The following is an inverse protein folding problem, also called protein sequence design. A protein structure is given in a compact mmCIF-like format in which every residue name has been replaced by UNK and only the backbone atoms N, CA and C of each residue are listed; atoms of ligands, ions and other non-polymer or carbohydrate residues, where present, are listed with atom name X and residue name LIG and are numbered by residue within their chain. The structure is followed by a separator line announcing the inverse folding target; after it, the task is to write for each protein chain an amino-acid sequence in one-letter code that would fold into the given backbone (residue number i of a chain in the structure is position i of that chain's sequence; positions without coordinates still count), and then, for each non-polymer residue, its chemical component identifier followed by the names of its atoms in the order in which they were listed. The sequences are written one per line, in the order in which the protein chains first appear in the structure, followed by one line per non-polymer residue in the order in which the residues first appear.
data_IF_522154392827
#
_entry.id   IF_522154392827
#
_cell.length_a   1.000
_cell.length_b   1.000
_cell.length_c   1.000
_cell.angle_alpha   90.00
_cell.angle_beta   90.00
_cell.angle_gamma   90.00
#
_symmetry.space_group_name_H-M   'P 1'
#
loop_
_entity.id
_entity.type
_entity.pdbx_description
1 polymer ?
#
# COMPACT_ATOMS: atom_id res chain seq x y z
N UNK A 1 -7.89 -5.54 19.13
CA UNK A 1 -6.87 -6.27 19.39
C UNK A 1 -5.50 -5.49 19.21
N UNK A 2 -5.64 -4.52 18.39
CA UNK A 2 -4.13 -3.44 18.40
C UNK A 2 -3.97 -2.79 18.92
N UNK A 3 -5.19 -2.62 20.18
CA UNK A 3 -5.03 -1.33 21.58
C UNK A 3 -4.09 -2.29 22.56
N UNK A 4 -3.82 -3.58 22.25
CA UNK A 4 -2.99 -3.90 23.22
C UNK A 4 -1.27 -4.21 22.66
N UNK A 5 -0.18 -3.63 23.75
CA UNK A 5 0.81 -4.22 23.05
C UNK A 5 1.00 -5.42 22.52
N UNK A 6 1.08 -5.80 21.58
CA UNK A 6 1.16 -7.25 21.09
C UNK A 6 2.43 -6.98 20.23
N UNK A 7 3.52 -7.55 20.13
CA UNK A 7 4.36 -7.73 19.59
C UNK A 7 3.91 -8.31 17.90
N UNK A 8 4.58 -7.29 17.05
CA UNK A 8 4.43 -7.92 16.07
C UNK A 8 4.74 -9.38 15.32
N UNK A 9 5.67 -10.29 16.51
CA UNK A 9 5.54 -11.51 16.25
C UNK A 9 4.26 -12.26 16.30
N UNK A 10 3.63 -11.86 18.02
CA UNK A 10 2.51 -12.55 18.23
C UNK A 10 1.62 -12.28 17.17
N UNK A 11 1.12 -11.00 16.28
CA UNK A 11 0.09 -10.49 15.54
C UNK A 11 0.71 -11.78 14.10
N UNK A 12 1.64 -11.54 14.04
CA UNK A 12 1.55 -12.78 12.29
C UNK A 12 1.71 -14.36 12.81
N UNK A 13 2.05 -14.53 13.76
CA UNK A 13 1.80 -15.77 14.34
C UNK A 13 0.08 -16.01 14.45
N UNK A 14 -0.41 -15.05 14.97
CA UNK A 14 -2.08 -15.17 15.19
C UNK A 14 -2.61 -15.67 13.77
N UNK A 15 -2.40 -14.19 13.03
CA UNK A 15 -2.85 -14.08 11.32
C UNK A 15 -2.68 -15.76 11.06
N UNK A 16 -1.25 -16.40 10.80
CA UNK A 16 -0.84 -17.49 10.38
C UNK A 16 -1.95 -18.97 10.94
N UNK A 17 -1.98 -18.88 12.62
CA UNK A 17 -2.76 -19.68 13.09
C UNK A 17 -4.09 -19.81 12.89
N UNK A 18 -4.47 -18.43 12.84
CA UNK A 18 -6.24 -18.05 12.76
C UNK A 18 -6.43 -17.86 11.59
N UNK A 19 -6.06 -17.13 10.76
CA UNK A 19 -6.91 -16.21 9.71
C UNK A 19 -6.72 -16.86 8.72
N UNK A 20 -5.49 -17.43 8.16
CA UNK A 20 -5.33 -18.32 6.98
C UNK A 20 -5.35 -19.30 7.16
N UNK A 21 -5.61 -20.35 7.74
CA UNK A 21 -6.07 -21.52 7.77
C UNK A 21 -7.88 -21.25 7.31
N UNK A 22 -8.59 -20.68 8.28
CA UNK A 22 -9.81 -20.42 8.35
C UNK A 22 -10.66 -19.68 7.31
N UNK A 23 -9.86 -19.11 6.76
CA UNK A 23 -10.59 -17.74 5.46
C UNK A 23 -9.72 -17.57 4.54
N UNK A 24 -8.12 -18.29 4.30
CA UNK A 24 -7.89 -18.31 3.22
C UNK A 24 -6.68 -16.90 3.35
N UNK A 25 -5.33 -17.12 2.88
CA UNK A 25 -4.59 -15.76 2.58
C UNK A 25 -5.09 -14.68 1.84
N UNK A 26 -5.63 -14.24 0.95
CA UNK A 26 -6.44 -13.16 0.38
C UNK A 26 -7.19 -12.25 1.27
N UNK A 27 -8.14 -12.89 2.34
CA UNK A 27 -9.00 -12.20 3.08
C UNK A 27 -7.88 -11.90 4.46
N UNK A 28 -6.94 -12.65 4.94
CA UNK A 28 -6.26 -12.49 5.59
C UNK A 28 -4.78 -10.89 5.07
N UNK A 29 -5.16 -10.52 4.38
CA UNK A 29 -4.50 -9.64 3.26
C UNK A 29 -5.58 -8.17 3.70
N UNK A 30 -6.56 -8.59 3.60
CA UNK A 30 -7.87 -7.65 3.54
C UNK A 30 -7.78 -7.47 4.68
N UNK A 31 -8.07 -7.87 5.71
CA UNK A 31 -8.40 -7.88 7.38
C UNK A 31 -7.34 -6.93 7.61
N UNK A 32 -5.99 -7.84 7.54
CA UNK A 32 -4.61 -6.98 8.04
C UNK A 32 -4.75 -5.88 7.18
N UNK A 33 -4.80 -5.25 6.09
CA UNK A 33 -4.51 -4.10 5.44
C UNK A 33 -5.23 -3.00 6.04
N UNK A 34 -6.73 -3.21 6.10
CA UNK A 34 -7.94 -2.14 6.21
C UNK A 34 -7.80 -2.07 7.72
N UNK A 35 -7.11 -2.62 8.61
CA UNK A 35 -6.84 -2.77 10.06
C UNK A 35 -5.45 -1.58 10.20
N UNK A 36 -4.81 -1.65 9.72
CA UNK A 36 -3.57 -1.33 9.65
C UNK A 36 -3.77 0.20 9.27
N UNK A 37 -4.65 0.32 7.91
CA UNK A 37 -5.00 1.73 7.32
C UNK A 37 -5.49 2.41 8.33
N UNK A 38 -6.75 1.72 8.62
CA UNK A 38 -7.61 2.60 10.00
C UNK A 38 -6.51 3.36 10.99
N UNK A 39 -5.79 2.32 11.22
CA UNK A 39 -5.00 2.87 12.70
C UNK A 39 -4.26 4.04 12.20
N UNK A 40 -3.52 4.21 10.86
CA UNK A 40 -2.64 5.43 10.12
C UNK A 40 -3.31 6.25 9.66
N UNK A 41 -4.81 6.10 9.35
CA UNK A 41 -5.58 7.43 8.82
C UNK A 41 -5.62 8.40 9.41
N UNK A 42 -5.25 8.64 10.51
CA UNK A 42 -4.97 9.86 11.38
C UNK A 42 -4.48 11.11 10.82
N UNK A 43 -3.43 10.99 10.06
CA UNK A 43 -2.12 11.43 9.75
C UNK A 43 -0.77 11.00 8.91
N UNK A 44 -0.43 12.00 7.99
CA UNK A 44 0.70 11.05 7.21
C UNK A 44 1.84 10.49 7.70
N UNK A 45 1.87 11.06 9.21
CA UNK A 45 3.28 10.66 10.64
C UNK A 45 2.72 9.63 11.22
N UNK A 46 1.02 9.20 11.02
CA UNK A 46 0.75 7.76 11.97
C UNK A 46 1.01 7.12 10.89
N UNK A 47 0.70 7.29 9.55
CA UNK A 47 0.66 6.16 8.41
C UNK A 47 1.82 5.58 8.46
N UNK A 48 3.01 6.14 8.05
CA UNK A 48 4.61 5.79 8.21
C UNK A 48 5.13 5.17 9.32
N UNK A 49 4.55 5.77 10.60
CA UNK A 49 4.84 5.29 11.54
C UNK A 49 4.16 3.51 11.69
N UNK A 50 3.14 3.38 11.59
CA UNK A 50 2.34 1.99 11.50
C UNK A 50 2.73 0.98 10.44
N UNK A 51 3.53 1.77 8.84
CA UNK A 51 4.24 1.04 8.38
C UNK A 51 5.27 1.07 8.73
N UNK A 52 6.18 1.55 9.30
CA UNK A 52 7.38 1.28 10.16
C UNK A 52 7.21 0.06 11.03
N UNK A 53 6.41 -0.31 12.29
CA UNK A 53 5.86 -1.25 12.77
C UNK A 53 5.33 -2.14 12.23
N UNK A 54 4.88 -2.12 11.76
CA UNK A 54 3.58 -3.62 11.27
C UNK A 54 3.82 -4.18 9.93
N UNK A 55 4.98 -3.41 9.21
CA UNK A 55 5.47 -3.54 7.40
C UNK A 55 5.91 -5.26 7.72
N UNK A 56 6.65 -5.88 8.14
CA UNK A 56 6.72 -7.43 8.78
C UNK A 56 5.51 -7.83 8.21
N UNK A 57 4.67 -7.53 9.11
CA UNK A 57 3.50 -8.22 8.80
C UNK A 57 2.55 -8.20 6.84
N UNK A 58 2.58 -7.05 6.88
CA UNK A 58 2.28 -7.06 5.45
C UNK A 58 3.23 -7.88 4.49
N UNK A 59 4.64 -7.47 4.67
CA UNK A 59 5.95 -8.27 3.96
C UNK A 59 5.46 -10.20 3.52
N UNK A 60 5.26 -10.49 5.42
CA UNK A 60 4.84 -11.88 5.09
C UNK A 60 3.50 -12.44 4.62
N UNK A 61 2.63 -11.53 4.50
CA UNK A 61 1.06 -11.84 3.93
C UNK A 61 1.51 -11.60 2.36
N UNK A 62 1.98 -11.15 2.08
CA UNK A 62 2.59 -10.32 0.71
C UNK A 62 3.77 -11.12 -0.04
N UNK A 63 3.87 -12.37 -0.07
CA UNK A 63 5.13 -12.69 -0.51
C UNK A 63 5.42 -12.60 -2.07
N UNK A 64 4.38 -12.66 -2.94
CA UNK A 64 4.33 -12.80 -4.34
C UNK A 64 3.53 -11.37 -4.88
N UNK A 65 4.04 -11.03 -5.86
CA UNK A 65 2.95 -10.26 -6.82
C UNK A 65 1.91 -10.25 -6.87
N UNK A 66 0.92 -11.15 -6.88
CA UNK A 66 -0.56 -11.39 -6.83
C UNK A 66 -0.79 -11.18 -5.33
N UNK A 67 -0.46 -10.95 -4.52
CA UNK A 67 -1.02 -10.54 -3.31
C UNK A 67 -0.47 -8.67 -3.07
N UNK A 68 1.24 -9.08 -4.02
CA UNK A 68 0.85 -7.19 -3.38
C UNK A 68 -0.11 -6.65 -4.44
N UNK A 69 -0.60 -6.51 -5.50
CA UNK A 69 -1.41 -6.67 -6.49
C UNK A 69 -2.50 -5.87 -5.18
N UNK A 70 -3.27 -7.42 -4.63
CA UNK A 70 -4.53 -7.25 -3.75
C UNK A 70 -4.16 -6.37 -2.76
N UNK A 71 -2.48 -6.42 -2.17
CA UNK A 71 -3.05 -4.90 -0.96
C UNK A 71 -3.19 -3.65 -1.70
N UNK A 72 -2.73 -3.08 -2.99
CA UNK A 72 -2.62 -1.93 -3.70
C UNK A 72 -4.14 -1.45 -3.79
N UNK A 73 -4.81 -3.17 -4.34
CA UNK A 73 -6.27 -2.74 -4.75
C UNK A 73 -7.00 -2.29 -2.94
N UNK A 74 -6.59 -3.13 -2.29
CA UNK A 74 -7.57 -2.80 -0.50
C UNK A 74 -7.15 -0.88 -0.20
N UNK A 75 -5.64 -0.68 -0.51
CA UNK A 75 -5.38 0.31 -0.10
C UNK A 75 -6.29 1.63 -0.72
N UNK A 76 -6.19 1.51 -2.36
CA UNK A 76 -7.25 2.04 -3.50
C UNK A 76 -8.63 2.24 -2.63
N UNK A 77 -9.43 0.88 -1.98
CA UNK A 77 -10.31 1.19 -1.82
C UNK A 77 -10.43 1.59 -0.40
N UNK A 78 -9.58 1.46 0.21
CA UNK A 78 -9.95 2.03 1.59
C UNK A 78 -10.07 3.90 1.20
N UNK A 79 -8.86 4.79 -0.01
CA UNK A 79 -8.78 5.81 0.36
C UNK A 79 -9.62 6.07 -1.13
N UNK A 80 -10.36 5.53 -1.75
CA UNK A 80 -11.38 5.75 -2.91
C UNK A 80 -11.73 6.91 -2.73
N UNK A 81 -11.86 8.22 -2.59
CA UNK A 81 -12.61 8.99 -2.05
C UNK A 81 -11.08 10.27 -2.30
N UNK A 82 -9.82 9.91 -1.88
CA UNK A 82 -8.70 10.60 -1.91
C UNK A 82 -7.39 10.03 -2.19
N UNK A 83 -7.24 9.92 -3.93
CA UNK A 83 -6.29 9.48 -4.68
C UNK A 83 -4.97 10.05 -4.70
N UNK A 84 -4.86 11.01 -3.76
CA UNK A 84 -3.50 11.95 -2.84
C UNK A 84 -3.00 11.07 -1.71
N UNK A 85 -3.97 10.45 -1.23
CA UNK A 85 -3.41 9.57 0.14
C UNK A 85 -3.42 8.29 -0.34
N UNK A 86 -3.82 7.79 -1.29
CA UNK A 86 -3.98 6.14 -2.02
C UNK A 86 -2.13 6.27 -2.82
N UNK A 87 -1.62 7.46 -3.29
CA UNK A 87 -0.40 7.96 -4.02
C UNK A 87 0.51 7.67 -2.75
N UNK A 88 0.27 8.74 -1.98
CA UNK A 88 1.17 8.29 -0.76
C UNK A 88 1.58 7.13 0.00
N UNK A 89 0.17 6.68 -0.17
CA UNK A 89 0.74 5.34 0.87
C UNK A 89 0.81 4.13 0.11
N UNK A 90 0.82 4.29 -1.08
CA UNK A 90 1.68 2.96 -2.20
C UNK A 90 3.49 3.70 -2.66
N UNK A 91 3.60 5.07 -2.36
CA UNK A 91 5.16 5.52 -2.32
C UNK A 91 5.79 4.80 -1.37
N UNK A 92 5.32 5.05 0.24
CA UNK A 92 5.74 4.88 1.34
C UNK A 92 6.07 3.10 1.13
N UNK A 93 5.14 2.13 0.76
CA UNK A 93 5.15 1.12 0.92
C UNK A 93 6.35 0.40 -0.30
N UNK A 94 6.10 1.30 -1.27
CA UNK A 94 7.50 0.82 -2.02
C UNK A 94 8.84 1.20 -1.38
N UNK A 95 8.67 2.73 -0.73
CA UNK A 95 9.88 2.77 0.28
C UNK A 95 10.98 2.02 0.88
N UNK A 96 9.48 1.18 1.69
CA UNK A 96 9.93 0.22 2.62
C UNK A 96 10.22 -0.67 2.07
N UNK A 97 9.73 -1.20 0.82
CA UNK A 97 10.02 -2.84 0.13
C UNK A 97 8.67 -3.25 0.07
N UNK A 98 7.67 -3.12 0.69
CA UNK A 98 6.52 -4.02 0.84
C UNK A 98 5.83 -4.19 -0.66
N UNK A 99 6.35 -3.52 -1.57
CA UNK A 99 5.23 -3.74 -2.84
C UNK A 99 6.56 -3.41 -3.41
N UNK A 100 6.85 -4.25 -4.47
CA UNK A 100 7.69 -4.40 -6.11
C UNK A 100 7.26 -3.46 -6.74
N UNK A 101 7.97 -2.42 -7.75
CA UNK A 101 7.99 -1.70 -8.54
C UNK A 101 7.42 -2.29 -9.81
N UNK A 102 7.81 -3.45 -10.65
CA UNK A 102 6.93 -4.54 -11.01
C UNK A 102 5.26 -4.45 -10.89
N UNK A 103 5.16 -5.13 -9.34
CA UNK A 103 3.65 -4.79 -8.96
C UNK A 103 3.41 -3.39 -8.90
N UNK A 104 3.80 -2.24 -8.54
CA UNK A 104 3.03 -0.86 -8.79
C UNK A 104 2.49 -0.47 -10.47
N UNK A 105 3.47 -1.34 -11.16
CA UNK A 105 3.24 -0.67 -12.57
C UNK A 105 2.34 -1.41 -13.10
N UNK A 106 1.92 -2.84 -13.08
CA UNK A 106 1.04 -3.75 -13.25
C UNK A 106 -0.59 -3.09 -12.50
N UNK A 107 -0.08 -3.01 -11.25
CA UNK A 107 -1.72 -2.35 -10.79
C UNK A 107 -1.91 -0.70 -11.46
N UNK A 108 -1.17 -0.03 -12.02
CA UNK A 108 -1.71 1.46 -12.31
C UNK A 108 -2.32 0.77 -13.56
N UNK A 109 -1.63 -0.18 -14.70
CA UNK A 109 -2.25 -0.41 -15.98
C UNK A 109 -3.27 -1.68 -15.98
N UNK A 110 -3.82 -2.00 -14.56
CA UNK A 110 -4.71 -3.19 -14.53
C UNK A 110 -6.25 -2.42 -14.74
N UNK A 111 -7.14 -2.94 -15.79
CA UNK A 111 -8.30 -2.44 -16.16
C UNK A 111 -9.16 -1.88 -15.42
N UNK A 112 -8.95 -2.57 -14.02
CA UNK A 112 -9.88 -1.24 -12.80
C UNK A 112 -9.50 -0.11 -12.49
N UNK A 113 -8.26 0.09 -12.82
CA UNK A 113 -7.48 1.44 -12.80
C UNK A 113 -7.23 2.19 -14.20
N UNK A 114 -7.59 1.43 -15.23
CA UNK A 114 -7.81 1.84 -16.76
C UNK A 114 -8.57 3.09 -16.89
N UNK A 115 -10.05 2.65 -16.42
CA UNK A 115 -11.05 3.30 -16.50
C UNK A 115 -10.72 4.80 -15.82
N UNK A 116 -10.30 4.95 -14.73
CA UNK A 116 -10.17 5.92 -14.07
C UNK A 116 -8.98 6.93 -14.64
N UNK A 117 -8.33 7.11 -15.83
CA UNK A 117 -6.92 7.83 -16.20
C UNK A 117 -8.21 8.59 -17.14
N UNK A 118 -9.39 8.36 -17.54
CA UNK A 118 -10.00 9.40 -18.57
C UNK A 118 -10.81 10.50 -17.93
N UNK A 119 -10.71 10.03 -17.07
CA UNK A 119 -12.14 11.05 -15.53
C UNK A 119 -10.99 11.78 -15.24
N UNK A 120 -10.08 11.49 -14.80
CA UNK A 120 -9.29 12.48 -13.56
C UNK A 120 -7.63 12.29 -14.13
N UNK A 121 -7.17 13.11 -13.24
CA UNK A 121 -5.57 13.24 -13.29
C UNK A 121 -4.95 12.96 -12.45
N UNK A 122 -5.33 11.74 -11.47
CA UNK A 122 -4.70 10.72 -10.52
C UNK A 122 -3.93 9.73 -10.40
N UNK A 123 -3.90 9.46 -11.64
CA UNK A 123 -3.21 7.90 -12.06
C UNK A 123 -1.67 8.71 -11.96
N UNK A 124 -1.52 9.45 -12.18
CA UNK A 124 0.02 9.98 -13.18
C UNK A 124 0.99 10.66 -12.10
N UNK A 125 0.06 11.20 -11.08
CA UNK A 125 0.72 11.45 -9.54
C UNK A 125 1.88 10.11 -9.14
N UNK A 126 1.14 9.31 -9.27
CA UNK A 126 1.84 7.93 -8.49
C UNK A 126 3.49 7.46 -9.20
N UNK A 127 3.02 7.63 -11.15
CA UNK A 127 3.98 7.36 -11.86
C UNK A 127 5.01 8.88 -12.07
N UNK A 128 5.03 9.78 -11.61
CA UNK A 128 5.52 10.74 -12.05
C UNK A 128 6.71 10.71 -10.79
N UNK A 129 6.56 10.35 -9.48
CA UNK A 129 7.34 10.54 -8.31
C UNK A 129 8.98 9.28 -8.77
N UNK A 130 8.77 8.12 -9.00
CA UNK A 130 10.12 7.17 -9.16
C UNK A 130 11.19 7.83 -9.37
N UNK A 131 11.23 9.15 -10.17
CA UNK A 131 12.19 9.62 -11.28
C UNK A 131 12.59 11.29 -10.86
N UNK A 132 12.36 11.79 -9.60
CA UNK A 132 12.36 12.83 -8.99
C UNK A 132 13.51 13.30 -8.04
N UNK A 133 14.11 11.95 -7.42
CA UNK A 133 14.90 11.56 -6.63
C UNK A 133 16.30 11.90 -6.81
N UNK A 134 16.77 11.57 -7.80
CA UNK A 134 18.28 11.51 -8.88
C UNK A 134 18.69 12.72 -8.72
N UNK A 135 18.14 14.10 -8.98
CA UNK A 135 18.90 15.12 -10.35
C UNK A 135 18.39 16.04 -9.58
N UNK A 136 19.32 16.95 -8.89
CA UNK A 136 19.33 18.24 -8.28
C UNK A 136 18.84 19.42 -8.97
N UNK A 137 17.97 20.36 -9.10
CA UNK A 137 16.76 20.99 -9.66
C UNK A 137 17.59 21.70 -10.86
N UNK A 138 17.33 21.55 -11.93
CA UNK A 138 17.67 22.52 -13.32
C UNK A 138 15.85 22.30 -14.52
N UNK A 139 15.42 23.33 -14.62
CA UNK A 139 14.80 23.96 -16.03
C UNK A 139 13.75 23.35 -16.32
N UNK A 140 12.44 23.79 -16.32
CA UNK A 140 12.04 24.57 -17.07
C UNK A 140 11.07 24.32 -18.06
N UNK A 141 9.64 24.33 -18.30
CA UNK A 141 9.10 24.69 -19.48
C UNK A 141 9.14 23.79 -20.85
N UNK A 142 7.94 22.78 -21.41
CA UNK A 142 7.56 23.80 -22.77
C UNK A 142 6.24 22.42 -22.65
N UNK A 143 5.10 23.34 -23.45
CA UNK A 143 4.48 23.54 -24.54
C UNK A 143 5.17 22.13 -25.49
#
# INVERSE_FOLDING_TARGET
MVRGRKTTRDIILWVEEQIVPANGAKFAVDVVSQTLLDIGSKSFTHLITVLERYGQIISKLCPDEEMQLLLMDEVSAYWKNSTQMTAIAIDRMMGYRLISNLAIVKWVFSPANVDQFHVSDRPWEVNSYPHTRRYPARCCWIL
#
